data_IF_569526793078
#
_entry.id   IF_569526793078
#
_cell.length_a   1.000
_cell.length_b   1.000
_cell.length_c   1.000
_cell.angle_alpha   90.00
_cell.angle_beta   90.00
_cell.angle_gamma   90.00
#
_symmetry.space_group_name_H-M   'P 1'
#
loop_
_entity.id
_entity.type
_entity.pdbx_description
1 polymer ?
#
# COMPACT_ATOMS: atom_id res chain seq x y z
N UNK A 1 -0.19 5.90 10.46
CA UNK A 1 -1.49 6.34 10.00
C UNK A 1 -1.78 5.62 9.12
N UNK A 2 -2.53 4.85 9.24
CA UNK A 2 -3.32 4.11 8.29
C UNK A 2 -3.87 4.33 6.82
N UNK A 3 -3.76 4.04 5.68
CA UNK A 3 -4.09 3.87 4.37
C UNK A 3 -5.54 4.91 4.12
N UNK A 4 -6.41 4.27 4.92
CA UNK A 4 -8.03 5.31 5.12
C UNK A 4 -8.14 6.74 5.94
N UNK A 5 -6.92 7.03 7.27
CA UNK A 5 -6.42 8.49 7.26
C UNK A 5 -6.04 8.86 6.55
N UNK A 6 -4.96 7.89 5.34
CA UNK A 6 -4.19 9.15 4.43
C UNK A 6 -4.95 9.58 3.39
N UNK A 7 -5.91 8.76 2.90
CA UNK A 7 -7.19 8.89 2.15
C UNK A 7 -7.80 10.32 2.64
N UNK A 8 -8.70 9.92 3.50
CA UNK A 8 -9.05 11.20 4.41
C UNK A 8 -8.61 12.38 4.15
N UNK A 9 -7.27 12.33 4.83
CA UNK A 9 -6.49 13.48 4.81
C UNK A 9 -6.07 14.27 3.06
N UNK A 10 -6.12 13.06 2.30
CA UNK A 10 -5.97 13.61 0.84
C UNK A 10 -7.29 14.07 0.10
N UNK A 11 -8.52 13.69 0.98
CA UNK A 11 -9.87 13.99 0.18
C UNK A 11 -10.20 15.66 0.98
N UNK A 12 -9.62 15.79 2.11
CA UNK A 12 -10.13 17.28 2.63
C UNK A 12 -8.85 18.15 2.50
N UNK A 13 -8.05 17.63 2.31
CA UNK A 13 -6.72 18.91 1.64
C UNK A 13 -7.33 19.72 0.20
N UNK A 14 -7.45 21.17 0.62
CA UNK A 14 -7.37 22.49 -0.60
C UNK A 14 -6.59 22.62 -0.33
N UNK A 15 -5.67 23.41 -1.62
CA UNK A 15 -4.56 24.19 -1.52
C UNK A 15 -5.39 25.33 -2.50
N UNK A 16 -4.86 26.70 -2.40
CA UNK A 16 -5.32 28.01 -2.68
C UNK A 16 -3.84 27.89 -4.06
N UNK A 17 -2.66 27.69 -3.82
CA UNK A 17 -1.71 28.20 -4.09
C UNK A 17 -0.86 27.31 -4.00
N UNK A 18 0.51 26.71 -4.73
CA UNK A 18 0.14 25.70 -5.85
C UNK A 18 -0.97 24.82 -6.11
N UNK A 19 -1.45 24.46 -7.05
CA UNK A 19 -2.42 23.59 -7.07
C UNK A 19 -1.40 22.33 -6.69
N UNK A 20 -2.23 21.36 -6.69
CA UNK A 20 -1.53 19.76 -6.51
C UNK A 20 -1.85 19.26 -8.22
N UNK A 21 -0.45 18.50 -7.73
CA UNK A 21 -0.16 18.00 -8.95
C UNK A 21 -0.20 16.33 -8.57
N UNK A 22 -1.07 15.54 -9.31
CA UNK A 22 -1.91 14.34 -8.94
C UNK A 22 -1.34 13.31 -10.22
N UNK A 23 -0.32 12.14 -9.80
CA UNK A 23 0.13 10.80 -10.66
C UNK A 23 -0.12 10.08 -10.27
N UNK A 24 -0.53 9.53 -11.54
CA UNK A 24 -0.75 7.53 -11.34
C UNK A 24 0.09 7.19 -12.27
N UNK A 25 0.63 6.63 -12.06
CA UNK A 25 1.25 5.38 -13.38
C UNK A 25 1.21 4.48 -12.85
N UNK A 26 0.82 3.64 -14.15
CA UNK A 26 1.20 1.94 -13.65
C UNK A 26 2.30 1.74 -14.39
N UNK A 27 3.23 1.20 -13.29
CA UNK A 27 4.76 0.96 -13.62
C UNK A 27 5.31 -0.40 -14.78
N UNK A 28 4.72 -1.40 -14.14
CA UNK A 28 4.66 -2.55 -14.63
C UNK A 28 3.80 -3.44 -15.13
N UNK A 29 3.81 -4.14 -16.72
CA UNK A 29 3.00 -4.77 -16.85
C UNK A 29 3.39 -5.86 -17.15
N UNK A 30 2.81 -7.46 -16.84
CA UNK A 30 3.00 -8.92 -16.94
C UNK A 30 4.77 -8.69 -16.45
N UNK A 31 4.93 -8.16 -15.66
CA UNK A 31 6.90 -8.28 -15.17
C UNK A 31 7.43 -7.11 -15.87
N UNK A 32 7.25 -6.73 -16.58
CA UNK A 32 7.72 -6.15 -17.83
C UNK A 32 7.55 -4.12 -17.17
N UNK A 33 8.93 -3.66 -16.80
CA UNK A 33 9.19 -2.06 -16.76
C UNK A 33 8.40 -1.32 -17.52
N UNK A 34 7.85 -0.53 -17.25
CA UNK A 34 7.09 0.43 -18.58
C UNK A 34 7.72 1.88 -18.21
N UNK A 35 8.49 2.00 -17.75
CA UNK A 35 9.48 3.10 -17.48
C UNK A 35 9.66 4.05 -18.48
N UNK A 36 9.89 3.55 -20.07
CA UNK A 36 9.79 4.24 -21.12
C UNK A 36 8.38 4.80 -21.35
N UNK A 37 7.22 4.08 -21.19
CA UNK A 37 5.74 4.32 -21.72
C UNK A 37 5.70 5.72 -20.91
N UNK A 38 5.71 5.26 -20.00
CA UNK A 38 5.84 6.39 -18.51
C UNK A 38 6.11 7.87 -18.71
N UNK A 39 7.35 7.95 -19.29
CA UNK A 39 8.52 9.15 -19.65
C UNK A 39 7.50 9.76 -20.84
N UNK A 40 7.14 9.11 -21.66
CA UNK A 40 6.64 9.46 -23.26
C UNK A 40 4.78 10.11 -22.34
N UNK A 41 4.50 9.25 -21.78
CA UNK A 41 2.98 9.72 -21.36
C UNK A 41 3.28 10.95 -20.58
N UNK A 42 3.88 11.39 -19.83
CA UNK A 42 4.19 12.49 -18.81
C UNK A 42 4.61 13.61 -19.82
N UNK A 43 5.35 13.42 -20.07
CA UNK A 43 5.95 14.33 -21.40
C UNK A 43 4.71 15.35 -22.39
N UNK A 44 3.59 14.12 -22.62
CA UNK A 44 2.73 14.45 -23.93
C UNK A 44 1.27 15.15 -22.51
N UNK A 45 1.02 14.85 -21.21
CA UNK A 45 0.34 15.13 -20.83
C UNK A 45 0.68 16.42 -20.03
N UNK A 46 2.05 16.56 -19.32
CA UNK A 46 2.34 17.90 -19.31
C UNK A 46 2.42 18.79 -20.14
N UNK A 47 2.75 18.87 -21.73
CA UNK A 47 2.39 19.84 -22.82
C UNK A 47 0.78 19.76 -22.66
N UNK A 48 0.00 18.98 -22.51
CA UNK A 48 -1.69 19.67 -22.61
C UNK A 48 -1.98 20.67 -21.61
N UNK A 49 -1.44 19.87 -20.11
CA UNK A 49 -1.81 20.87 -19.26
C UNK A 49 -1.04 22.01 -19.46
N UNK A 50 0.03 22.51 -19.95
CA UNK A 50 0.63 24.14 -20.46
C UNK A 50 -0.35 24.36 -21.33
N UNK A 51 -1.13 23.86 -22.50
CA UNK A 51 -1.60 24.83 -23.11
C UNK A 51 -2.70 25.47 -22.53
N UNK A 52 -3.48 24.57 -21.17
CA UNK A 52 -4.67 24.61 -20.58
C UNK A 52 -4.33 25.81 -19.77
N UNK A 53 -3.16 26.12 -18.97
CA UNK A 53 -2.55 26.92 -18.35
C UNK A 53 -2.03 28.06 -18.94
N UNK A 54 -1.71 28.15 -20.10
CA UNK A 54 -1.72 29.53 -21.00
C UNK A 54 -1.15 30.45 -20.40
N UNK A 55 -1.78 31.73 -19.50
CA UNK A 55 -1.07 32.97 -19.07
C UNK A 55 -0.49 32.56 -17.59
N UNK A 56 -0.67 31.92 -16.97
CA UNK A 56 -0.62 31.68 -15.38
C UNK A 56 0.97 30.83 -15.43
N UNK A 57 2.04 31.83 -15.38
CA UNK A 57 3.23 31.66 -15.60
C UNK A 57 3.62 30.93 -14.32
N UNK A 58 3.20 31.17 -13.26
CA UNK A 58 3.58 30.69 -12.00
C UNK A 58 2.64 29.22 -11.75
N UNK A 59 1.75 29.02 -12.45
CA UNK A 59 1.16 27.55 -12.75
C UNK A 59 1.96 26.81 -13.32
N UNK A 60 2.19 27.18 -14.40
CA UNK A 60 3.30 26.81 -15.19
C UNK A 60 4.54 26.14 -14.74
N UNK A 61 5.25 27.34 -13.77
CA UNK A 61 6.49 26.95 -13.18
C UNK A 61 6.29 25.81 -12.19
N UNK A 62 5.07 25.51 -11.34
CA UNK A 62 5.16 24.44 -10.60
C UNK A 62 4.88 23.34 -11.28
N UNK A 63 3.82 23.55 -12.17
CA UNK A 63 3.53 22.46 -13.21
C UNK A 63 5.02 21.33 -13.73
N UNK A 64 6.13 22.34 -13.87
CA UNK A 64 7.36 21.60 -14.76
C UNK A 64 7.92 21.34 -13.49
N UNK A 65 7.92 21.81 -12.21
CA UNK A 65 9.00 21.55 -11.05
C UNK A 65 8.24 20.26 -10.82
N UNK A 66 7.27 19.92 -10.99
CA UNK A 66 6.62 18.57 -10.51
C UNK A 66 6.44 17.44 -11.39
N UNK A 67 6.65 17.65 -12.73
CA UNK A 67 7.07 16.51 -13.33
C UNK A 67 8.08 16.51 -13.45
N UNK A 68 9.52 17.38 -13.53
CA UNK A 68 10.40 17.12 -13.23
C UNK A 68 10.95 16.15 -12.30
N UNK A 69 10.51 16.37 -11.08
CA UNK A 69 10.33 15.47 -9.95
C UNK A 69 9.75 13.77 -10.38
N UNK A 70 8.88 13.77 -10.69
CA UNK A 70 7.89 12.68 -10.92
C UNK A 70 8.97 11.99 -12.00
N UNK A 71 9.51 12.31 -13.19
CA UNK A 71 10.24 11.95 -13.83
C UNK A 71 11.60 11.53 -13.16
N UNK A 72 12.34 12.06 -12.09
CA UNK A 72 13.41 11.96 -11.50
C UNK A 72 13.04 10.03 -10.41
N UNK A 73 11.77 10.64 -9.83
CA UNK A 73 11.42 9.73 -9.09
C UNK A 73 11.55 8.44 -10.28
N UNK A 74 10.69 8.44 -11.24
CA UNK A 74 10.45 7.40 -11.91
C UNK A 74 11.65 7.06 -13.29
N UNK A 75 12.64 7.57 -13.12
CA UNK A 75 14.26 6.83 -13.34
C UNK A 75 14.84 6.22 -12.84
N UNK A 76 14.60 6.13 -11.27
CA UNK A 76 15.05 5.20 -10.30
C UNK A 76 14.22 3.64 -10.21
N UNK A 77 14.76 2.81 -10.06
CA UNK A 77 14.56 1.19 -10.09
C UNK A 77 13.25 1.29 -8.77
N UNK A 78 11.86 1.02 -8.78
CA UNK A 78 11.36 0.93 -8.13
C UNK A 78 11.29 -0.70 -8.09
N UNK A 79 10.72 -0.81 -6.41
CA UNK A 79 10.89 -2.44 -6.17
C UNK A 79 10.21 -3.34 -6.56
N UNK A 80 10.63 -4.63 -6.88
CA UNK A 80 9.91 -5.17 -8.43
C UNK A 80 8.01 -5.46 -7.81
N UNK A 81 7.55 -5.96 -6.71
CA UNK A 81 6.27 -5.46 -6.35
C UNK A 81 5.54 -4.05 -7.20
N UNK A 82 6.05 -3.22 -6.94
CA UNK A 82 5.25 -1.96 -7.14
C UNK A 82 4.78 -2.14 -8.75
N UNK A 83 3.59 -2.34 -8.94
CA UNK A 83 3.03 -2.20 -10.36
C UNK A 83 2.25 -0.52 -10.57
N UNK A 84 1.88 -0.31 -9.49
CA UNK A 84 1.06 1.02 -9.19
C UNK A 84 1.67 1.91 -8.16
N UNK A 85 1.74 3.51 -8.77
CA UNK A 85 2.25 4.65 -8.32
C UNK A 85 1.89 5.98 -8.32
N UNK A 86 1.31 6.18 -7.08
CA UNK A 86 0.88 7.19 -7.16
C UNK A 86 1.00 8.18 -6.22
N UNK A 87 1.26 9.43 -7.15
CA UNK A 87 2.48 10.90 -6.18
C UNK A 87 1.19 11.95 -6.39
N UNK A 88 1.34 12.72 -5.50
CA UNK A 88 1.04 13.79 -4.62
C UNK A 88 1.71 14.96 -4.82
N UNK A 89 1.93 16.09 -5.37
CA UNK A 89 3.03 17.22 -5.38
C UNK A 89 2.54 18.93 -5.29
N UNK A 90 3.08 19.27 -4.64
CA UNK A 90 3.34 21.00 -4.89
C UNK A 90 4.36 20.86 -5.03
N UNK A 91 4.47 21.98 -6.01
CA UNK A 91 5.58 22.62 -6.84
C UNK A 91 6.18 21.30 -7.06
N UNK A 92 7.49 21.43 -6.88
CA UNK A 92 8.54 20.57 -6.83
C UNK A 92 8.61 19.06 -5.67
N UNK A 93 7.80 19.62 -4.89
CA UNK A 93 7.54 18.66 -3.28
C UNK A 93 6.56 17.61 -3.60
N UNK A 94 7.35 16.19 -3.26
CA UNK A 94 6.08 15.13 -2.77
C UNK A 94 5.83 15.21 -1.41
N UNK A 95 4.80 15.39 -1.17
CA UNK A 95 4.14 15.02 0.25
C UNK A 95 3.42 13.91 0.44
N UNK A 96 2.80 13.46 -0.67
CA UNK A 96 2.05 12.06 -0.46
C UNK A 96 3.04 11.20 -1.60
N UNK A 97 2.98 9.98 -0.98
CA UNK A 97 3.35 8.87 -2.45
C UNK A 97 2.77 7.12 -1.71
N UNK A 98 2.01 6.67 -2.40
CA UNK A 98 1.43 5.53 -2.64
C UNK A 98 2.06 4.28 -3.57
N UNK A 99 2.43 3.63 -3.14
CA UNK A 99 3.27 2.03 -4.16
C UNK A 99 2.18 1.03 -3.43
N UNK A 100 1.92 0.22 -4.68
CA UNK A 100 0.88 -0.66 -4.31
C UNK A 100 1.02 -1.49 -5.73
N UNK A 101 0.76 -3.17 -5.36
CA UNK A 101 0.92 -4.34 -6.31
C UNK A 101 -0.50 -4.25 -7.21
N UNK A 102 -1.38 -3.34 -7.05
CA UNK A 102 -2.58 -3.11 -7.93
C UNK A 102 -1.85 -2.07 -8.83
N UNK A 103 -2.14 -2.28 -10.14
CA UNK A 103 -2.24 -1.05 -11.60
C UNK A 103 -3.25 0.37 -11.61
N UNK A 104 -2.54 1.11 -11.49
CA UNK A 104 -3.07 2.57 -11.93
C UNK A 104 -3.49 2.59 -13.52
N UNK A 105 -4.63 3.35 -13.85
CA UNK A 105 -4.35 3.96 -15.36
C UNK A 105 -3.33 5.08 -14.78
N UNK A 106 -2.88 5.17 -16.21
CA UNK A 106 -2.15 6.24 -16.21
C UNK A 106 -2.46 7.68 -16.56
N UNK A 107 -2.37 8.59 -15.46
CA UNK A 107 -3.34 9.73 -15.25
C UNK A 107 -2.07 10.81 -14.54
N UNK A 108 -2.38 11.97 -15.15
CA UNK A 108 -2.08 13.28 -14.40
C UNK A 108 -2.69 14.10 -14.29
N UNK A 109 -3.50 15.27 -13.21
CA UNK A 109 -4.22 15.88 -12.94
C UNK A 109 -3.41 17.01 -12.48
N UNK A 110 -3.61 18.80 -12.52
CA UNK A 110 -2.83 19.82 -12.01
C UNK A 110 -4.26 20.52 -11.33
N UNK A 111 -4.69 20.43 -10.03
CA UNK A 111 -5.93 21.14 -9.50
C UNK A 111 -5.93 21.59 -7.88
N UNK A 112 -6.69 22.16 -7.50
CA UNK A 112 -6.90 22.99 -6.01
C UNK A 112 -6.92 21.15 -5.12
N UNK A 113 -7.65 20.39 -5.59
CA UNK A 113 -7.97 19.64 -4.70
C UNK A 113 -6.94 18.32 -5.44
N UNK A 114 -5.76 17.54 -4.64
CA UNK A 114 -5.73 16.21 -4.94
C UNK A 114 -7.08 15.45 -5.48
N UNK A 115 -6.41 14.88 -6.32
CA UNK A 115 -7.18 13.78 -7.53
C UNK A 115 -6.97 12.50 -6.67
N UNK A 116 -8.00 12.10 -5.82
CA UNK A 116 -8.01 10.58 -5.47
C UNK A 116 -8.80 9.53 -6.17
N UNK A 117 -9.35 9.16 -6.94
CA UNK A 117 -10.20 8.84 -7.44
C UNK A 117 -10.01 7.27 -7.81
N UNK A 118 -8.67 7.05 -7.95
CA UNK A 118 -8.62 5.88 -8.11
C UNK A 118 -8.21 5.37 -6.57
N UNK A 119 -7.64 6.15 -5.73
CA UNK A 119 -7.66 5.60 -4.75
C UNK A 119 -8.21 4.91 -3.73
N UNK A 120 -9.22 6.07 -3.62
CA UNK A 120 -10.26 5.59 -3.43
C UNK A 120 -11.09 4.51 -3.71
N UNK A 121 -11.28 4.18 -5.19
CA UNK A 121 -12.12 3.12 -5.19
C UNK A 121 -11.18 1.93 -5.06
N UNK A 122 -9.60 1.88 -4.96
CA UNK A 122 -8.92 0.54 -4.63
C UNK A 122 -9.37 0.70 -3.04
N UNK A 123 -9.11 1.66 -2.26
CA UNK A 123 -9.70 1.02 -0.76
C UNK A 123 -10.88 0.89 -0.50
N UNK A 124 -11.61 1.06 -1.76
CA UNK A 124 -12.74 0.30 -1.61
C UNK A 124 -13.01 -0.95 -1.66
N UNK A 125 -12.73 -1.58 -2.77
CA UNK A 125 -12.65 -2.83 -3.20
C UNK A 125 -11.37 -3.80 -2.54
N UNK A 126 -10.26 -2.93 -2.46
CA UNK A 126 -9.61 -3.78 -1.37
C UNK A 126 -9.54 -3.58 -0.23
N UNK A 127 -10.10 -4.03 0.98
CA UNK A 127 -10.23 -4.00 2.14
C UNK A 127 -9.12 -4.50 2.90
N UNK A 128 -7.98 -3.97 3.91
CA UNK A 128 -6.93 -4.49 4.74
C UNK A 128 -7.94 -6.08 4.96
N UNK A 129 -6.56 -7.03 4.97
CA UNK A 129 -7.28 -8.86 5.43
C UNK A 129 -6.12 -8.89 6.16
N UNK A 130 -6.41 -10.47 7.22
CA UNK A 130 -5.03 -10.74 7.84
C UNK A 130 -5.77 -12.43 7.09
N UNK A 131 -3.77 -12.84 6.66
CA UNK A 131 -3.94 -14.00 6.47
C UNK A 131 -3.08 -14.62 7.86
N UNK A 132 -3.83 -15.73 8.24
CA UNK A 132 -3.13 -16.73 9.47
C UNK A 132 -2.92 -18.21 9.19
N UNK A 133 -1.58 -18.32 9.30
CA UNK A 133 -0.69 -19.30 9.34
C UNK A 133 -0.94 -19.84 10.31
N UNK A 134 -1.51 -21.43 11.35
CA UNK A 134 -1.66 -21.49 11.75
C UNK A 134 -1.34 -23.24 12.13
N UNK A 135 -0.43 -23.69 12.82
CA UNK A 135 -0.55 -24.91 13.46
C UNK A 135 -0.49 -25.00 14.92
N UNK A 136 0.05 -25.87 15.82
CA UNK A 136 -0.11 -26.55 16.78
C UNK A 136 0.62 -25.71 17.84
N UNK A 137 1.80 -25.13 17.50
CA UNK A 137 2.96 -24.40 17.99
C UNK A 137 3.19 -23.44 17.31
N UNK A 138 2.64 -22.68 16.48
CA UNK A 138 3.44 -21.54 15.73
C UNK A 138 2.49 -20.95 15.43
N UNK A 139 1.87 -19.60 14.89
CA UNK A 139 0.82 -19.01 14.19
C UNK A 139 1.88 -17.68 13.30
N UNK A 140 1.29 -17.58 12.53
CA UNK A 140 2.17 -16.53 11.72
C UNK A 140 0.50 -15.58 11.22
N UNK A 141 0.50 -14.37 11.53
CA UNK A 141 -0.17 -13.66 10.83
C UNK A 141 0.32 -12.53 10.01
N UNK A 142 -0.25 -12.65 8.64
CA UNK A 142 0.30 -10.85 8.05
C UNK A 142 -0.43 -10.46 7.78
N UNK A 143 -0.43 -9.01 7.59
CA UNK A 143 -1.40 -8.04 7.43
C UNK A 143 -1.00 -7.48 6.02
N UNK A 144 -2.23 -7.63 4.78
CA UNK A 144 -1.97 -7.20 4.15
C UNK A 144 -2.79 -5.94 3.35
N UNK A 145 -2.97 -5.03 3.06
CA UNK A 145 -3.45 -4.24 2.11
C UNK A 145 -2.67 -3.79 1.05
N UNK A 146 -3.93 -3.28 0.21
CA UNK A 146 -3.40 -3.35 -1.04
C UNK A 146 -2.15 -3.96 -2.03
N UNK A 147 -2.74 -5.77 -1.59
CA UNK A 147 -1.74 -6.34 -2.11
C UNK A 147 -0.42 -6.46 -1.53
N UNK A 148 0.10 -5.63 -0.86
CA UNK A 148 1.54 -5.63 -0.09
C UNK A 148 1.05 -5.97 1.22
N UNK A 149 1.81 -6.84 1.94
CA UNK A 149 2.62 -7.30 3.35
C UNK A 149 3.01 -5.82 3.89
N UNK A 150 1.64 -5.48 4.64
CA UNK A 150 2.51 -4.25 5.54
C UNK A 150 2.90 -4.59 7.03
N UNK A 151 2.45 -6.07 7.93
CA UNK A 151 3.09 -6.24 9.10
C UNK A 151 3.11 -7.64 8.96
N UNK A 152 3.56 -8.43 9.62
CA UNK A 152 3.99 -9.79 9.91
C UNK A 152 4.54 -9.83 11.54
N UNK A 153 3.48 -10.96 12.35
CA UNK A 153 3.70 -11.24 14.04
C UNK A 153 3.81 -12.59 14.20
N UNK A 154 4.48 -13.28 14.67
CA UNK A 154 4.65 -14.66 14.80
C UNK A 154 4.39 -14.96 16.98
N UNK A 155 3.59 -15.86 16.36
CA UNK A 155 3.51 -16.37 17.84
C UNK A 155 3.41 -17.94 18.25
N UNK A 156 4.54 -18.13 18.94
CA UNK A 156 5.30 -19.65 19.27
C UNK A 156 4.50 -20.00 20.50
N UNK A 157 4.41 -21.56 20.74
CA UNK A 157 3.44 -21.29 22.07
C UNK A 157 4.73 -22.87 22.38
N UNK A 158 5.29 -22.98 22.86
CA UNK A 158 6.18 -24.21 24.22
C UNK A 158 4.93 -25.71 24.30
N UNK A 159 4.22 -26.49 23.08
CA UNK A 159 3.90 -27.60 23.37
C UNK A 159 4.51 -28.54 23.77
N UNK A 160 3.83 -29.16 25.35
CA UNK A 160 5.32 -30.40 24.93
C UNK A 160 4.85 -31.59 24.46
N UNK A 161 5.97 -32.52 23.98
CA UNK A 161 6.11 -33.48 23.09
C UNK A 161 5.00 -34.53 23.53
N UNK A 162 4.25 -34.83 22.80
CA UNK A 162 3.33 -36.22 23.20
C UNK A 162 4.47 -37.53 23.69
N UNK A 163 4.35 -37.78 24.58
CA UNK A 163 5.38 -38.95 25.07
C UNK A 163 4.12 -40.30 25.23
N UNK A 164 4.29 -41.04 24.52
CA UNK A 164 4.02 -42.13 24.23
C UNK A 164 3.86 -43.07 25.15
N UNK A 165 3.45 -43.55 26.30
CA UNK A 165 3.34 -44.13 27.52
C UNK A 165 2.03 -44.46 27.76
N UNK A 166 1.46 -45.63 28.05
CA UNK A 166 0.06 -46.10 28.58
C UNK A 166 0.08 -45.95 29.53
N UNK A 167 -1.46 -45.73 29.69
CA UNK A 167 -2.08 -45.72 31.31
C UNK A 167 -2.56 -44.49 31.75
N UNK A 168 -3.35 -45.12 32.66
CA UNK A 168 -4.03 -43.35 33.18
C UNK A 168 -3.62 -42.30 33.16
N UNK A 169 -2.47 -42.10 33.23
CA UNK A 169 -1.51 -40.90 33.00
C UNK A 169 -1.58 -40.16 31.41
N UNK A 170 -2.52 -41.32 30.60
CA UNK A 170 -2.40 -40.44 29.43
C UNK A 170 -3.52 -39.60 29.20
N UNK A 171 -4.78 -39.92 29.77
CA UNK A 171 -5.99 -38.96 29.74
C UNK A 171 -5.42 -37.70 30.23
N UNK A 172 -4.48 -37.73 31.41
CA UNK A 172 -4.14 -36.44 31.89
C UNK A 172 -3.34 -35.57 31.13
N UNK A 173 -2.74 -36.67 30.65
CA UNK A 173 -1.78 -35.24 29.09
C UNK A 173 -2.21 -35.03 28.01
N UNK A 174 -3.23 -36.17 27.52
CA UNK A 174 -4.43 -35.41 26.51
C UNK A 174 -4.76 -34.10 26.81
N UNK A 175 -5.68 -34.17 28.28
CA UNK A 175 -5.64 -32.86 28.32
C UNK A 175 -5.27 -31.89 28.69
N UNK A 176 -3.75 -31.85 28.70
CA UNK A 176 -2.70 -30.93 29.38
C UNK A 176 -2.81 -30.35 27.79
N UNK A 177 -2.43 -31.24 26.95
CA UNK A 177 -2.16 -30.73 25.33
C UNK A 177 -3.07 -30.35 24.63
N UNK A 178 -4.39 -30.78 25.09
CA UNK A 178 -5.48 -29.67 24.57
C UNK A 178 -5.92 -28.15 24.63
N UNK A 179 -5.76 -28.69 26.11
CA UNK A 179 -5.66 -27.24 26.90
C UNK A 179 -4.58 -25.99 26.96
N UNK A 180 -3.16 -26.43 26.19
CA UNK A 180 -2.22 -25.66 25.65
C UNK A 180 -2.58 -25.05 24.21
N UNK A 181 -3.02 -26.41 23.19
CA UNK A 181 -3.67 -25.65 22.24
C UNK A 181 -4.69 -25.10 22.29
N UNK A 182 -5.58 -25.22 23.16
CA UNK A 182 -6.40 -23.76 23.09
C UNK A 182 -6.09 -22.90 23.41
N UNK A 183 -5.62 -22.53 24.67
CA UNK A 183 -4.73 -21.24 25.13
C UNK A 183 -3.87 -20.84 23.64
N UNK A 184 -3.11 -21.49 22.65
CA UNK A 184 -2.87 -20.93 21.67
C UNK A 184 -3.56 -20.02 20.77
N UNK A 185 -4.24 -20.82 20.32
CA UNK A 185 -5.84 -20.55 19.41
C UNK A 185 -6.09 -19.48 20.27
N UNK A 186 -6.45 -19.13 21.22
CA UNK A 186 -6.86 -18.11 22.04
C UNK A 186 -6.32 -16.43 21.68
N UNK A 187 -4.79 -17.03 22.37
CA UNK A 187 -3.28 -16.05 21.86
C UNK A 187 -3.80 -15.52 20.89
N UNK A 188 -3.90 -16.56 19.47
CA UNK A 188 -3.90 -16.13 18.19
C UNK A 188 -4.93 -14.94 17.79
N UNK A 189 -6.16 -15.48 18.63
CA UNK A 189 -7.59 -14.82 18.65
C UNK A 189 -7.38 -13.36 18.86
N UNK A 190 -6.57 -13.16 20.16
CA UNK A 190 -6.90 -12.14 20.92
C UNK A 190 -5.66 -10.93 19.86
N UNK A 191 -4.47 -11.60 19.05
CA UNK A 191 -3.41 -10.55 18.52
C UNK A 191 -4.29 -10.27 17.50
N UNK A 192 -5.47 -10.90 16.87
CA UNK A 192 -6.41 -10.61 16.04
C UNK A 192 -7.54 -9.66 15.87
N UNK A 193 -7.48 -9.34 17.47
CA UNK A 193 -8.77 -8.07 17.50
C UNK A 193 -8.05 -6.79 18.06
N UNK A 194 -6.61 -7.05 18.17
CA UNK A 194 -5.89 -5.82 18.33
C UNK A 194 -5.70 -4.78 16.87
#
# INVERSE_FOLDING_TARGET
MDLKGRLQALATMESQYPHVLSVYLRCRDGGRDRRKENLIFMKNRAAELESVLGGDKRGLEFLREGIEQVELIRRQDLNPNVIGLALFLKGGEVFERFETSIPFEDQIAYRRFPFISQLAFIGEEFEPYAVVSLDSRNARIFEIALGELIDSSNIKNEVHRRIHRGGWSQMRFQRGIEGEKHAHIQEVADALAE
#
